data_IF_197851044552
#
_entry.id   IF_197851044552
#
_cell.length_a   1.000
_cell.length_b   1.000
_cell.length_c   1.000
_cell.angle_alpha   90.00
_cell.angle_beta   90.00
_cell.angle_gamma   90.00
#
_symmetry.space_group_name_H-M   'P 1'
#
loop_
_entity.id
_entity.type
_entity.pdbx_description
1 polymer ?
#
# COMPACT_ATOMS: atom_id res chain seq x y z
N UNK A 1 -45.49 -1.19 -29.95
CA UNK A 1 -44.26 -0.78 -30.50
C UNK A 1 -43.62 -2.15 -31.70
N UNK A 2 -43.38 -1.99 -32.56
CA UNK A 2 -42.15 -3.41 -32.70
C UNK A 2 -41.09 -3.16 -32.66
N UNK A 3 -40.26 -4.17 -32.62
CA UNK A 3 -38.58 -4.15 -32.77
C UNK A 3 -37.88 -3.29 -33.06
N UNK A 4 -38.47 -2.66 -34.63
CA UNK A 4 -37.35 -1.64 -35.27
C UNK A 4 -38.07 0.14 -34.89
N UNK A 5 -39.18 -0.15 -34.24
CA UNK A 5 -39.93 0.79 -33.63
C UNK A 5 -39.00 1.44 -32.47
N UNK A 6 -38.76 0.34 -31.34
CA UNK A 6 -37.47 0.46 -30.30
C UNK A 6 -36.21 0.98 -30.52
N UNK A 7 -35.78 -0.14 -31.33
CA UNK A 7 -34.26 0.22 -31.96
C UNK A 7 -34.22 1.59 -32.56
N UNK A 8 -35.38 2.27 -33.61
CA UNK A 8 -35.28 3.55 -33.79
C UNK A 8 -34.96 4.96 -32.93
N UNK A 9 -35.78 4.43 -31.85
CA UNK A 9 -36.04 5.28 -30.84
C UNK A 9 -34.89 5.08 -29.69
N UNK A 10 -34.06 4.45 -29.52
CA UNK A 10 -33.17 4.41 -28.86
C UNK A 10 -31.50 4.99 -29.40
N UNK A 11 -31.97 4.65 -31.07
CA UNK A 11 -30.84 5.65 -31.99
C UNK A 11 -31.02 7.01 -31.83
N UNK A 12 -32.18 7.33 -31.81
CA UNK A 12 -32.66 8.88 -31.99
C UNK A 12 -32.28 9.50 -30.50
N UNK A 13 -32.41 9.12 -29.26
CA UNK A 13 -32.35 9.23 -28.06
C UNK A 13 -30.78 9.56 -28.02
N UNK A 14 -29.71 8.41 -28.60
CA UNK A 14 -28.42 8.75 -28.11
C UNK A 14 -27.51 9.73 -28.98
N UNK A 15 -28.33 9.96 -30.73
CA UNK A 15 -27.88 10.87 -31.21
C UNK A 15 -28.23 12.12 -30.79
N UNK A 16 -29.53 12.14 -30.21
CA UNK A 16 -29.79 13.32 -29.18
C UNK A 16 -28.85 14.03 -28.39
N UNK A 17 -28.23 12.68 -27.28
CA UNK A 17 -27.61 13.16 -26.74
C UNK A 17 -25.89 13.21 -26.67
N UNK A 18 -25.51 12.93 -28.15
CA UNK A 18 -24.39 12.97 -29.13
C UNK A 18 -24.31 14.90 -29.34
N UNK A 19 -25.39 14.88 -29.94
CA UNK A 19 -25.53 16.19 -30.75
C UNK A 19 -25.00 17.51 -29.74
N UNK A 20 -24.28 17.36 -28.29
CA UNK A 20 -24.22 18.67 -26.99
C UNK A 20 -22.59 18.29 -27.27
N UNK A 21 -21.72 16.92 -27.64
CA UNK A 21 -20.23 16.91 -27.81
C UNK A 21 -20.15 15.90 -28.99
N UNK A 22 -19.15 16.33 -29.55
CA UNK A 22 -18.26 15.52 -31.04
C UNK A 22 -17.95 14.74 -30.10
N UNK A 23 -18.25 13.10 -30.49
CA UNK A 23 -18.09 12.37 -29.69
C UNK A 23 -18.02 11.32 -30.75
N UNK A 24 -16.69 10.75 -30.82
CA UNK A 24 -16.76 9.75 -31.97
C UNK A 24 -17.16 8.17 -32.13
N UNK A 25 -17.01 7.47 -32.97
CA UNK A 25 -17.89 6.28 -33.47
C UNK A 25 -17.62 5.34 -32.21
N UNK A 26 -17.03 5.30 -31.38
CA UNK A 26 -16.68 4.27 -30.71
C UNK A 26 -17.74 4.95 -28.95
N UNK A 27 -17.79 6.68 -28.87
CA UNK A 27 -18.48 6.92 -27.63
C UNK A 27 -19.99 6.46 -28.60
N UNK A 28 -20.58 6.50 -29.52
CA UNK A 28 -21.98 6.22 -30.15
C UNK A 28 -21.73 4.79 -30.24
N UNK A 29 -21.70 4.01 -30.76
CA UNK A 29 -21.58 2.37 -30.39
C UNK A 29 -21.56 1.87 -28.66
N UNK A 30 -20.96 2.53 -27.78
CA UNK A 30 -20.89 2.34 -26.29
C UNK A 30 -22.36 3.08 -25.83
N UNK A 31 -23.12 3.91 -26.42
CA UNK A 31 -24.02 4.65 -25.79
C UNK A 31 -24.92 3.59 -26.14
N UNK A 32 -25.25 3.65 -27.77
CA UNK A 32 -25.94 2.41 -28.04
C UNK A 32 -26.34 0.86 -27.15
N UNK A 33 -25.29 0.41 -26.57
CA UNK A 33 -24.95 -0.47 -25.84
C UNK A 33 -25.54 -0.52 -24.48
N UNK A 34 -25.27 0.96 -23.84
CA UNK A 34 -25.80 0.58 -22.84
C UNK A 34 -27.59 1.15 -22.78
N UNK A 35 -27.67 1.89 -23.86
CA UNK A 35 -29.30 2.17 -24.36
C UNK A 35 -29.79 0.92 -23.99
N UNK A 36 -29.59 -0.14 -25.26
CA UNK A 36 -30.11 -1.65 -24.99
C UNK A 36 -29.77 -2.20 -23.88
N UNK A 37 -28.89 -1.98 -23.21
CA UNK A 37 -29.08 -2.75 -21.82
C UNK A 37 -29.42 -2.55 -20.84
N UNK A 38 -29.92 -1.03 -21.05
CA UNK A 38 -30.70 0.09 -20.00
C UNK A 38 -32.23 -0.53 -20.39
N UNK A 39 -32.35 -0.48 -21.47
CA UNK A 39 -33.94 -1.57 -22.12
C UNK A 39 -34.24 -2.85 -21.40
N UNK A 40 -33.33 -3.71 -21.45
CA UNK A 40 -33.49 -4.78 -21.35
C UNK A 40 -33.34 -4.72 -19.54
N UNK A 41 -32.82 -4.39 -18.94
CA UNK A 41 -32.83 -4.69 -17.56
C UNK A 41 -34.43 -3.65 -16.66
N UNK A 42 -34.83 -3.06 -17.10
CA UNK A 42 -36.11 -2.68 -17.26
C UNK A 42 -37.41 -3.04 -16.23
N UNK A 43 -37.06 -3.93 -16.55
CA UNK A 43 -38.66 -5.27 -16.29
C UNK A 43 -37.77 -5.97 -14.92
N UNK A 44 -36.47 -6.40 -15.37
CA UNK A 44 -36.43 -7.61 -14.25
C UNK A 44 -34.66 -7.45 -13.99
N UNK A 45 -34.09 -6.82 -13.52
CA UNK A 45 -32.57 -6.31 -12.78
C UNK A 45 -32.29 -7.97 -12.15
N UNK A 46 -31.70 -8.69 -12.82
CA UNK A 46 -31.57 -9.81 -12.16
C UNK A 46 -29.46 -9.91 -12.18
N UNK A 47 -29.24 -10.66 -11.49
CA UNK A 47 -27.04 -10.47 -11.46
C UNK A 47 -26.60 -10.18 -12.82
N UNK A 48 -27.10 -11.06 -13.72
CA UNK A 48 -26.33 -10.56 -14.89
C UNK A 48 -26.50 -9.47 -16.05
N UNK A 49 -28.33 -9.07 -15.80
CA UNK A 49 -28.28 -8.11 -16.32
C UNK A 49 -27.96 -6.92 -15.82
N UNK A 50 -27.53 -6.66 -14.22
CA UNK A 50 -26.75 -5.70 -13.95
C UNK A 50 -25.13 -5.95 -13.96
N UNK A 51 -25.14 -6.95 -14.21
CA UNK A 51 -23.30 -6.90 -14.39
C UNK A 51 -23.15 -6.23 -15.93
N UNK A 52 -23.94 -6.58 -17.10
CA UNK A 52 -23.72 -6.52 -18.09
C UNK A 52 -23.95 -4.60 -18.13
N UNK A 53 -24.80 -4.37 -17.53
CA UNK A 53 -24.99 -2.61 -17.17
C UNK A 53 -24.06 -1.89 -16.54
N UNK A 54 -23.05 -2.59 -15.25
CA UNK A 54 -22.28 -2.31 -14.99
C UNK A 54 -20.77 -2.12 -15.77
N UNK A 55 -20.67 -3.32 -17.13
CA UNK A 55 -19.71 -3.09 -17.75
C UNK A 55 -20.25 -2.30 -18.82
N UNK A 56 -21.29 -1.63 -19.54
CA UNK A 56 -21.42 -0.91 -20.27
C UNK A 56 -21.28 0.44 -19.89
N UNK A 57 -21.43 0.93 -18.37
CA UNK A 57 -21.46 2.39 -17.64
C UNK A 57 -19.67 2.01 -18.04
N UNK A 58 -18.78 0.99 -17.47
CA UNK A 58 -17.61 0.72 -17.06
C UNK A 58 -16.67 1.46 -18.39
N UNK A 59 -17.59 0.93 -19.52
CA UNK A 59 -17.32 1.98 -21.29
C UNK A 59 -17.38 2.62 -20.94
N UNK A 60 -18.47 3.71 -21.07
CA UNK A 60 -19.14 4.89 -20.89
C UNK A 60 -17.63 6.04 -20.36
N UNK A 61 -17.28 5.40 -19.20
CA UNK A 61 -16.04 6.49 -18.32
C UNK A 61 -14.85 5.83 -18.61
N UNK A 62 -15.16 4.99 -19.43
CA UNK A 62 -13.37 4.95 -19.71
C UNK A 62 -13.23 5.99 -21.35
N UNK A 63 -14.27 6.12 -21.96
CA UNK A 63 -14.75 6.77 -23.07
C UNK A 63 -14.77 8.43 -22.73
N UNK A 64 -14.60 8.61 -21.41
CA UNK A 64 -15.11 10.01 -21.10
C UNK A 64 -16.28 10.92 -21.13
N UNK A 65 -17.62 9.79 -21.41
CA UNK A 65 -18.68 10.41 -21.16
C UNK A 65 -19.04 10.57 -19.30
N UNK A 66 -19.80 11.52 -19.49
CA UNK A 66 -20.19 12.68 -18.34
C UNK A 66 -20.87 11.69 -17.68
N UNK A 67 -21.09 11.61 -16.34
CA UNK A 67 -21.99 11.24 -15.51
C UNK A 67 -23.72 11.57 -16.33
N UNK A 68 -23.76 12.58 -16.06
CA UNK A 68 -25.00 13.25 -16.72
C UNK A 68 -25.76 12.34 -17.69
N UNK A 69 -24.49 12.66 -19.09
CA UNK A 69 -25.19 11.74 -20.05
C UNK A 69 -25.73 10.17 -20.21
N UNK A 70 -24.82 9.22 -19.22
CA UNK A 70 -24.94 7.57 -18.46
C UNK A 70 -26.38 7.66 -18.51
N UNK A 71 -26.63 8.73 -17.32
CA UNK A 71 -27.74 8.90 -16.53
C UNK A 71 -29.07 9.17 -17.43
N UNK A 72 -28.73 9.84 -18.35
CA UNK A 72 -29.89 10.02 -19.26
C UNK A 72 -30.05 9.64 -20.61
N UNK A 73 -29.02 8.56 -20.69
CA UNK A 73 -29.50 7.42 -21.21
C UNK A 73 -29.98 6.29 -20.60
N UNK A 74 -29.58 5.83 -19.41
CA UNK A 74 -30.70 4.87 -18.71
C UNK A 74 -31.90 5.35 -17.86
N UNK A 75 -31.77 6.50 -17.75
CA UNK A 75 -33.02 6.50 -17.65
C UNK A 75 -34.32 6.27 -18.51
N UNK A 76 -33.80 7.34 -19.99
CA UNK A 76 -35.11 7.44 -21.21
C UNK A 76 -34.93 6.14 -21.68
N UNK A 77 -34.33 4.70 -21.50
CA UNK A 77 -33.98 4.06 -22.09
C UNK A 77 -35.27 3.02 -20.89
N UNK A 78 -35.08 3.27 -20.02
CA UNK A 78 -35.71 2.73 -18.65
C UNK A 78 -37.69 3.15 -19.05
N UNK A 79 -37.66 4.80 -19.11
CA UNK A 79 -38.88 5.38 -19.95
C UNK A 79 -39.43 4.91 -21.00
N UNK A 80 -38.29 4.06 -21.66
CA UNK A 80 -39.20 3.60 -23.16
C UNK A 80 -39.90 1.96 -23.07
N UNK A 81 -39.41 1.25 -21.89
CA UNK A 81 -40.09 0.45 -21.27
C UNK A 81 -41.42 0.48 -20.70
N UNK A 82 -41.99 1.43 -19.85
CA UNK A 82 -42.80 2.05 -19.56
C UNK A 82 -43.88 2.71 -20.53
N UNK A 83 -43.23 2.69 -21.61
CA UNK A 83 -44.13 3.32 -22.76
C UNK A 83 -44.58 2.08 -23.57
N UNK A 84 -44.19 1.38 -23.63
CA UNK A 84 -44.11 -0.10 -24.26
C UNK A 84 -45.43 -1.49 -24.28
N UNK A 85 -44.34 -1.97 -22.74
CA UNK A 85 -45.53 -3.07 -21.77
C UNK A 85 -46.91 -2.58 -20.92
N UNK A 86 -47.76 -3.19 -21.08
CA UNK A 86 -48.65 -3.18 -20.08
C UNK A 86 -47.92 -3.17 -18.73
N UNK A 87 -48.31 -2.35 -18.04
CA UNK A 87 -47.65 -1.78 -17.18
C UNK A 87 -46.55 -2.30 -15.87
N UNK A 88 -45.79 -3.07 -16.22
CA UNK A 88 -44.86 -3.44 -14.78
C UNK A 88 -45.48 -2.70 -13.60
N UNK A 89 -45.39 -3.36 -12.46
CA UNK A 89 -45.86 -3.09 -11.28
C UNK A 89 -44.78 -2.00 -11.11
N UNK A 90 -45.68 -0.55 -10.52
CA UNK A 90 -45.24 0.82 -10.22
C UNK A 90 -43.59 0.77 -9.30
N UNK A 91 -43.50 -0.49 -8.44
CA UNK A 91 -42.54 -1.22 -7.33
C UNK A 91 -41.39 -1.75 -8.59
N UNK A 92 -41.67 -2.73 -9.44
CA UNK A 92 -40.62 -3.39 -10.08
C UNK A 92 -39.61 -2.35 -11.30
N UNK A 93 -40.04 -1.09 -11.64
CA UNK A 93 -39.51 -0.19 -12.36
C UNK A 93 -39.42 0.69 -11.86
N UNK A 94 -39.70 0.73 -10.41
CA UNK A 94 -38.72 2.06 -9.54
C UNK A 94 -37.60 1.02 -8.85
N UNK A 95 -37.35 -0.50 -8.69
CA UNK A 95 -36.69 -1.30 -8.31
C UNK A 95 -35.32 -1.22 -9.32
N UNK A 96 -35.89 -1.45 -10.68
CA UNK A 96 -34.94 -1.23 -11.98
C UNK A 96 -34.37 -0.13 -11.99
N UNK A 97 -34.77 0.93 -11.60
CA UNK A 97 -34.43 2.43 -11.80
C UNK A 97 -33.44 2.77 -10.62
N UNK A 98 -33.79 2.19 -9.29
CA UNK A 98 -33.10 2.41 -8.31
C UNK A 98 -31.88 1.45 -8.26
N UNK A 99 -31.60 0.44 -8.87
CA UNK A 99 -30.41 -0.34 -8.97
C UNK A 99 -29.89 0.38 -10.05
N UNK A 100 -30.08 0.31 -11.17
CA UNK A 100 -29.40 0.88 -12.23
C UNK A 100 -28.66 2.37 -11.66
N UNK A 101 -29.47 3.41 -10.75
CA UNK A 101 -28.79 4.12 -10.94
C UNK A 101 -27.51 4.54 -9.75
N UNK A 102 -27.60 3.58 -8.88
CA UNK A 102 -26.59 2.57 -7.76
C UNK A 102 -25.51 2.09 -8.47
N UNK A 103 -26.16 1.16 -9.44
CA UNK A 103 -24.76 0.69 -10.34
C UNK A 103 -23.73 2.22 -10.90
N UNK A 104 -24.50 2.90 -11.50
CA UNK A 104 -24.07 4.02 -12.08
C UNK A 104 -23.15 4.96 -11.57
N UNK A 105 -23.57 5.16 -10.36
CA UNK A 105 -23.13 6.07 -9.31
C UNK A 105 -21.85 5.60 -8.74
N UNK A 106 -22.14 3.84 -8.39
CA UNK A 106 -20.95 3.31 -7.91
C UNK A 106 -19.50 3.36 -8.96
N UNK A 107 -19.51 2.78 -10.04
CA UNK A 107 -18.48 2.74 -11.09
C UNK A 107 -18.18 4.32 -11.44
N UNK A 108 -18.99 5.28 -11.62
CA UNK A 108 -18.52 6.90 -11.72
C UNK A 108 -17.38 7.16 -10.44
N UNK A 109 -18.16 6.68 -8.66
CA UNK A 109 -17.17 7.08 -7.70
C UNK A 109 -16.15 6.62 -7.94
N UNK A 110 -16.17 4.82 -8.35
CA UNK A 110 -14.95 4.47 -8.53
C UNK A 110 -14.06 4.93 -9.21
N UNK A 111 -14.77 5.09 -10.38
CA UNK A 111 -13.57 5.37 -11.73
C UNK A 111 -12.85 6.91 -11.18
N UNK A 112 -13.33 8.01 -10.81
CA UNK A 112 -13.09 9.14 -10.39
C UNK A 112 -12.14 8.55 -8.49
N UNK A 113 -12.20 8.17 -7.90
CA UNK A 113 -11.59 7.44 -6.78
C UNK A 113 -9.84 7.15 -7.92
N UNK A 114 -10.11 6.32 -8.29
CA UNK A 114 -9.02 5.44 -9.17
C UNK A 114 -8.22 6.60 -9.85
N UNK A 115 -9.05 7.65 -10.83
CA UNK A 115 -8.06 8.70 -11.15
C UNK A 115 -7.63 9.60 -10.55
N UNK A 116 -7.82 10.01 -8.87
CA UNK A 116 -7.34 10.47 -7.86
C UNK A 116 -6.00 9.81 -7.60
N UNK A 117 -6.44 8.75 -7.29
CA UNK A 117 -5.15 7.89 -6.80
C UNK A 117 -3.88 8.20 -7.86
N UNK A 118 -3.94 7.94 -9.01
CA UNK A 118 -3.08 7.82 -10.12
C UNK A 118 -2.68 9.27 -9.99
N UNK A 119 -3.69 10.70 -10.07
CA UNK A 119 -2.99 11.90 -10.14
C UNK A 119 -1.95 11.87 -8.62
N UNK A 120 -2.97 11.14 -7.53
CA UNK A 120 -1.93 11.27 -6.37
C UNK A 120 -0.19 10.40 -6.13
N UNK A 121 -0.34 9.14 -6.61
CA UNK A 121 0.67 8.82 -6.89
C UNK A 121 1.64 9.48 -7.82
N UNK A 122 1.20 10.58 -9.17
CA UNK A 122 2.13 10.67 -9.70
C UNK A 122 2.70 12.47 -9.18
N UNK A 123 2.04 13.03 -8.23
CA UNK A 123 2.30 13.96 -7.29
C UNK A 123 3.03 13.39 -6.59
N UNK A 124 3.12 12.08 -5.49
CA UNK A 124 4.29 11.50 -4.88
C UNK A 124 5.21 11.12 -5.47
N UNK A 125 5.39 10.50 -6.59
CA UNK A 125 6.50 10.38 -7.24
C UNK A 125 7.62 11.57 -7.86
N UNK A 126 6.76 12.43 -7.85
CA UNK A 126 7.91 13.51 -8.01
C UNK A 126 8.48 13.92 -6.97
N UNK A 127 7.77 14.76 -5.94
CA UNK A 127 7.90 14.92 -4.91
C UNK A 127 8.99 14.03 -3.88
N UNK A 128 8.86 13.06 -4.50
CA UNK A 128 10.19 11.86 -4.12
C UNK A 128 11.73 12.22 -4.92
N UNK A 129 10.83 12.23 -6.39
CA UNK A 129 12.25 12.71 -7.36
C UNK A 129 13.10 14.50 -7.44
N UNK A 130 12.70 15.12 -6.54
CA UNK A 130 12.68 16.29 -6.19
C UNK A 130 12.03 17.31 -7.15
N UNK A 131 11.35 17.15 -8.49
CA UNK A 131 10.46 17.65 -9.14
C UNK A 131 9.17 18.01 -9.10
N UNK A 132 9.57 18.96 -7.24
CA UNK A 132 7.91 19.61 -7.13
C UNK A 132 7.28 20.84 -7.75
N UNK A 133 8.62 21.41 -7.94
CA UNK A 133 8.24 22.62 -9.48
C UNK A 133 7.41 22.34 -10.93
N UNK A 134 7.34 21.12 -10.89
CA UNK A 134 6.84 20.97 -12.26
C UNK A 134 5.55 20.79 -12.18
N UNK A 135 5.69 19.79 -10.84
CA UNK A 135 3.95 19.64 -10.53
C UNK A 135 2.81 20.55 -10.53
N UNK A 136 3.35 21.81 -9.65
CA UNK A 136 2.53 23.44 -9.12
C UNK A 136 1.63 23.78 -10.35
N UNK A 137 2.08 23.35 -11.40
CA UNK A 137 0.66 24.02 -12.59
C UNK A 137 0.04 23.09 -13.12
N UNK A 138 0.39 21.66 -12.82
CA UNK A 138 -0.28 20.34 -13.54
C UNK A 138 -0.88 19.30 -12.72
N UNK A 139 -1.46 19.77 -11.55
CA UNK A 139 -2.20 19.04 -10.38
C UNK A 139 -3.25 19.78 -9.53
N UNK A 140 -3.88 20.79 -10.29
CA UNK A 140 -4.73 21.82 -9.84
C UNK A 140 -5.84 21.00 -8.75
N UNK A 141 -5.57 20.23 -8.25
CA UNK A 141 -7.03 19.58 -7.18
C UNK A 141 -5.83 19.46 -5.97
N UNK A 142 -4.43 19.05 -5.83
CA UNK A 142 -3.76 18.55 -4.98
C UNK A 142 -2.88 19.25 -4.18
N UNK A 143 -3.16 20.31 -2.93
CA UNK A 143 -2.48 20.91 -2.84
C UNK A 143 -0.59 20.36 -2.05
N UNK A 144 0.62 21.11 -2.18
CA UNK A 144 1.38 20.04 -1.86
C UNK A 144 1.58 21.53 -0.81
N UNK A 145 2.23 20.97 0.44
CA UNK A 145 2.54 21.00 1.67
C UNK A 145 3.69 21.67 1.58
N UNK A 146 4.42 22.40 2.74
CA UNK A 146 5.85 22.90 3.01
C UNK A 146 6.59 21.51 3.52
N UNK A 147 5.76 20.76 4.06
CA UNK A 147 6.41 19.59 4.94
C UNK A 147 5.89 18.09 5.31
N UNK A 148 6.51 17.22 5.53
CA UNK A 148 5.76 15.81 5.13
C UNK A 148 6.20 15.19 6.67
N UNK A 149 5.86 14.58 7.13
CA UNK A 149 6.05 12.88 7.24
C UNK A 149 5.89 11.84 6.69
N UNK A 150 7.02 11.01 6.30
CA UNK A 150 7.17 10.61 5.72
C UNK A 150 7.21 8.91 6.48
N UNK A 151 6.07 7.84 6.05
CA UNK A 151 6.18 6.56 6.33
C UNK A 151 6.31 5.96 5.05
N UNK A 152 7.66 4.93 5.60
CA UNK A 152 8.17 4.13 4.88
C UNK A 152 7.30 2.47 5.06
N UNK A 153 6.68 1.46 4.48
CA UNK A 153 6.35 0.86 5.30
C UNK A 153 6.52 -0.59 4.45
N UNK A 154 6.67 -2.07 5.00
CA UNK A 154 6.97 -3.21 4.82
C UNK A 154 5.80 -3.71 4.99
N UNK A 155 5.07 -4.07 3.85
CA UNK A 155 3.94 -5.10 3.75
C UNK A 155 4.54 -6.48 3.97
N UNK A 156 3.35 -7.63 4.91
CA UNK A 156 3.43 -8.82 4.94
C UNK A 156 3.30 -8.82 3.64
N UNK A 157 4.33 -10.43 3.32
CA UNK A 157 4.12 -10.84 1.77
C UNK A 157 2.81 -11.32 2.29
N UNK A 158 2.05 -11.26 1.26
CA UNK A 158 0.82 -11.93 0.79
C UNK A 158 1.03 -13.87 0.81
N UNK A 159 0.95 -14.30 2.03
CA UNK A 159 1.33 -15.52 1.53
C UNK A 159 -0.26 -16.42 1.14
N UNK A 160 0.29 -16.87 -0.08
CA UNK A 160 -0.43 -17.86 -1.11
C UNK A 160 -1.58 -18.61 0.25
N UNK A 161 -2.48 -18.54 0.09
CA UNK A 161 -3.48 -19.19 0.38
C UNK A 161 -3.26 -20.92 0.32
N UNK A 162 -3.08 -21.79 1.41
CA UNK A 162 -3.38 -23.19 1.24
C UNK A 162 -5.23 -23.20 0.96
N UNK A 163 -5.54 -23.24 -0.21
CA UNK A 163 -7.37 -23.10 -0.41
C UNK A 163 -7.47 -24.26 -0.11
N UNK A 164 -8.46 -24.44 1.29
CA UNK A 164 -9.45 -24.72 1.98
C UNK A 164 -10.35 -24.25 2.68
N UNK A 165 -11.25 -23.22 2.81
CA UNK A 165 -11.93 -22.29 3.48
C UNK A 165 -13.07 -21.27 2.34
N UNK A 166 -13.91 -21.31 2.69
CA UNK A 166 -14.61 -20.17 1.67
C UNK A 166 -14.17 -18.65 2.00
N UNK A 167 -14.49 -18.12 0.94
CA UNK A 167 -13.73 -16.01 0.73
C UNK A 167 -15.11 -15.50 1.84
N UNK A 168 -14.26 -15.78 2.98
CA UNK A 168 -15.08 -14.24 3.35
C UNK A 168 -13.53 -13.18 3.84
N UNK A 169 -13.48 -11.84 3.49
CA UNK A 169 -12.62 -10.86 4.22
C UNK A 169 -11.71 -11.16 2.99
N UNK A 170 -11.39 -10.67 1.88
CA UNK A 170 -10.21 -10.94 0.83
C UNK A 170 -10.15 -9.97 0.19
N UNK A 171 -10.30 -8.41 1.14
CA UNK A 171 -9.92 -7.15 0.37
C UNK A 171 -8.57 -6.72 0.20
N UNK A 172 -7.66 -6.97 -1.11
CA UNK A 172 -6.18 -6.63 -0.62
C UNK A 172 -6.03 -5.34 0.14
N UNK A 173 -4.53 -5.65 0.21
CA UNK A 173 -4.38 -4.47 1.61
C UNK A 173 -4.42 -3.30 0.56
N UNK A 174 -3.83 -3.18 -0.69
CA UNK A 174 -3.74 -1.90 -1.16
C UNK A 174 -5.20 -1.14 -0.67
N UNK A 175 -6.23 -1.04 -1.75
CA UNK A 175 -7.48 -0.49 -1.79
C UNK A 175 -7.74 0.08 -0.08
N UNK A 176 -7.49 -0.84 1.09
CA UNK A 176 -8.05 -0.69 2.28
C UNK A 176 -6.99 0.37 3.11
N UNK A 177 -5.48 0.46 2.21
CA UNK A 177 -4.58 1.37 2.60
C UNK A 177 -5.23 2.29 2.43
N UNK A 178 -5.23 2.52 1.05
CA UNK A 178 -5.48 3.93 0.15
C UNK A 178 -6.72 4.71 0.98
N UNK A 179 -7.96 3.35 1.02
CA UNK A 179 -8.98 4.38 2.25
C UNK A 179 -8.65 4.60 3.30
N UNK A 180 -7.75 4.05 4.46
CA UNK A 180 -7.36 4.65 5.73
C UNK A 180 -6.75 5.73 5.76
N UNK A 181 -5.56 5.39 4.57
CA UNK A 181 -5.24 6.92 4.36
C UNK A 181 -6.01 8.91 4.35
N UNK A 182 -7.11 8.04 3.21
CA UNK A 182 -7.55 8.86 2.81
C UNK A 182 -8.57 9.89 3.95
N UNK A 183 -9.47 8.60 4.70
CA UNK A 183 -9.95 8.63 5.98
C UNK A 183 -9.37 9.16 7.11
N UNK A 184 -8.05 9.09 7.77
CA UNK A 184 -7.15 9.57 8.48
C UNK A 184 -6.51 10.78 8.52
N UNK A 185 -5.77 10.99 7.71
CA UNK A 185 -4.81 11.63 7.10
C UNK A 185 -5.45 13.07 5.92
N UNK A 186 -6.41 12.48 5.50
CA UNK A 186 -7.10 13.78 4.39
C UNK A 186 -7.07 13.47 2.77
N UNK A 187 -7.15 14.24 1.78
CA UNK A 187 -6.78 14.12 0.60
C UNK A 187 -5.65 14.42 0.11
N UNK A 188 -5.02 15.16 1.08
CA UNK A 188 -3.88 15.51 0.16
C UNK A 188 -2.58 15.46 1.17
N UNK A 189 -3.11 13.61 1.68
CA UNK A 189 -1.82 12.76 1.87
C UNK A 189 -1.91 12.11 0.81
N UNK A 190 -0.42 11.55 0.18
CA UNK A 190 -0.20 10.94 -0.67
C UNK A 190 0.13 9.80 -0.49
N UNK A 191 0.28 8.40 -1.41
CA UNK A 191 0.40 7.39 -1.34
C UNK A 191 0.98 6.25 -2.45
N UNK A 192 2.26 6.42 -2.34
CA UNK A 192 2.90 5.35 -3.29
C UNK A 192 3.35 4.01 -2.86
N UNK A 193 2.09 3.17 -3.60
CA UNK A 193 2.79 1.52 -3.67
C UNK A 193 3.41 0.95 -4.34
N UNK A 194 4.85 0.41 -4.10
CA UNK A 194 5.67 -0.26 -4.74
C UNK A 194 5.24 -2.87 -4.23
N UNK A 195 6.12 -3.13 -5.11
CA UNK A 195 5.28 -4.46 -5.08
C UNK A 195 5.54 -5.59 -3.62
N UNK A 196 6.19 -4.64 -2.38
CA UNK A 196 6.14 -5.02 -0.70
C UNK A 196 6.12 -4.33 0.34
N UNK A 197 5.89 -3.04 -0.45
CA UNK A 197 5.79 -1.70 0.65
C UNK A 197 4.98 -0.72 -0.24
N UNK A 198 4.96 0.51 1.03
CA UNK A 198 4.60 1.45 0.66
C UNK A 198 5.15 2.74 1.14
N UNK A 199 4.82 3.70 0.13
CA UNK A 199 5.58 5.11 0.86
C UNK A 199 4.66 5.75 0.94
N UNK A 200 4.28 6.48 2.31
CA UNK A 200 3.01 7.52 2.37
C UNK A 200 3.48 8.78 2.86
N UNK A 201 3.06 9.89 2.26
CA UNK A 201 3.46 11.30 2.39
C UNK A 201 2.28 12.03 3.21
N UNK A 202 2.20 12.11 4.70
CA UNK A 202 1.56 13.29 5.34
C UNK A 202 1.27 14.42 5.65
N UNK A 203 0.94 15.31 4.62
CA UNK A 203 1.20 16.72 5.00
C UNK A 203 1.05 16.98 6.60
N UNK A 204 2.16 18.31 7.38
CA UNK A 204 1.83 18.53 8.78
C UNK A 204 0.54 19.24 9.08
N UNK A 205 -0.22 19.37 8.23
CA UNK A 205 -1.49 19.70 8.17
C UNK A 205 -2.61 18.93 9.00
N UNK A 206 -2.44 17.73 8.41
CA UNK A 206 -3.03 16.42 9.18
C UNK A 206 -2.32 16.04 10.41
N UNK A 207 -3.16 15.57 10.97
CA UNK A 207 -2.45 14.60 12.37
C UNK A 207 -1.64 13.62 12.26
N UNK A 208 -0.04 13.97 12.33
CA UNK A 208 0.87 13.01 11.72
C UNK A 208 1.51 13.09 13.55
N UNK A 209 1.26 12.79 14.62
CA UNK A 209 1.34 12.34 15.95
C UNK A 209 1.76 10.84 15.68
N UNK A 210 2.74 10.32 17.02
CA UNK A 210 3.34 9.15 16.51
C UNK A 210 2.27 8.21 17.00
N UNK A 211 1.22 8.50 18.01
CA UNK A 211 -0.10 7.93 18.25
C UNK A 211 -0.83 7.27 17.26
N UNK A 212 -0.85 8.48 16.29
CA UNK A 212 -2.08 8.39 15.29
C UNK A 212 -1.15 7.22 13.92
N UNK A 213 -0.17 7.62 14.05
CA UNK A 213 0.54 6.42 12.74
C UNK A 213 0.95 5.86 13.20
N UNK A 214 0.84 5.09 14.70
CA UNK A 214 0.97 3.72 15.12
C UNK A 214 -0.27 2.89 15.06
N UNK A 215 -1.43 4.29 15.46
CA UNK A 215 -3.26 3.41 14.93
C UNK A 215 -3.31 3.13 13.62
N UNK A 216 -2.58 4.00 12.88
CA UNK A 216 -2.52 3.46 11.64
C UNK A 216 -2.03 2.39 10.78
N UNK A 217 -1.38 2.35 11.66
CA UNK A 217 -0.80 1.08 11.28
C UNK A 217 -1.20 -0.32 11.57
N UNK A 218 -1.30 -0.24 12.83
CA UNK A 218 -2.27 -1.51 13.30
C UNK A 218 -3.52 -2.10 12.87
N UNK A 219 -4.09 -0.53 12.18
CA UNK A 219 -4.89 -0.76 12.04
C UNK A 219 -4.99 -1.57 10.19
N UNK A 220 -3.61 -1.61 9.63
CA UNK A 220 -3.46 -2.24 8.52
C UNK A 220 -3.11 -3.72 8.87
N UNK A 221 -3.37 -4.68 9.80
CA UNK A 221 -2.44 -5.62 10.23
C UNK A 221 -4.01 -6.50 9.44
N UNK A 222 -3.03 -7.96 8.78
CA UNK A 222 -3.74 -9.05 7.85
C UNK A 222 -4.78 -9.24 9.02
N UNK A 223 -4.99 -10.60 8.12
CA UNK A 223 -5.90 -11.52 8.98
C UNK A 223 -5.82 -12.45 9.87
N UNK A 224 -4.59 -13.11 9.75
CA UNK A 224 -3.72 -13.86 10.95
C UNK A 224 -2.83 -12.75 11.90
N UNK A 225 -3.60 -11.69 12.05
CA UNK A 225 -2.98 -10.42 12.98
C UNK A 225 -1.65 -9.89 12.74
N UNK A 226 -0.73 -10.02 11.50
CA UNK A 226 0.75 -9.46 11.10
C UNK A 226 0.50 -7.81 11.08
N UNK A 227 0.91 -7.38 11.46
CA UNK A 227 1.15 -5.78 11.70
C UNK A 227 2.34 -5.72 10.70
N UNK A 228 2.26 -4.51 9.86
CA UNK A 228 3.20 -4.29 8.66
C UNK A 228 4.26 -3.31 9.52
N UNK A 229 5.49 -3.86 9.10
CA UNK A 229 6.64 -3.19 9.54
C UNK A 229 6.72 -1.84 9.29
N UNK A 230 7.14 -0.21 9.49
CA UNK A 230 6.92 0.77 9.30
C UNK A 230 7.82 1.70 9.99
N UNK A 231 8.52 2.76 9.66
CA UNK A 231 9.31 3.69 9.90
C UNK A 231 9.00 4.79 9.50
N UNK A 232 8.92 6.07 10.46
CA UNK A 232 8.84 7.19 10.38
C UNK A 232 9.79 8.39 9.92
N UNK A 233 9.97 9.30 9.18
CA UNK A 233 10.92 10.70 9.84
C UNK A 233 10.12 11.76 9.18
N UNK A 234 10.44 12.74 9.38
CA UNK A 234 9.81 14.18 9.22
C UNK A 234 10.80 14.61 8.16
N UNK A 235 10.20 15.74 7.08
CA UNK A 235 10.93 16.45 5.94
C UNK A 235 10.67 17.36 5.54
N UNK A 236 11.41 18.45 4.90
CA UNK A 236 10.82 19.97 4.27
C UNK A 236 10.45 18.95 2.85
N UNK A 237 9.96 19.56 2.37
CA UNK A 237 9.46 19.47 0.84
C UNK A 237 10.62 19.57 0.29
N UNK A 238 12.11 20.17 0.27
CA UNK A 238 13.18 20.44 -0.72
C UNK A 238 13.95 18.95 -0.67
N UNK A 239 13.77 18.91 0.71
CA UNK A 239 14.42 17.62 1.20
C UNK A 239 13.71 16.27 1.54
N UNK A 240 12.69 16.02 0.61
CA UNK A 240 12.04 14.83 0.53
C UNK A 240 12.98 13.97 -0.48
N UNK A 241 13.59 13.84 -1.30
CA UNK A 241 14.36 12.73 -1.46
C UNK A 241 15.63 11.80 -0.81
N UNK A 242 15.92 13.23 -0.38
CA UNK A 242 16.99 12.97 0.36
C UNK A 242 16.70 12.00 1.61
N UNK A 243 15.79 12.60 2.42
CA UNK A 243 14.90 11.62 3.58
C UNK A 243 13.77 10.71 3.19
N UNK A 244 13.89 10.31 1.87
CA UNK A 244 12.89 9.03 1.57
C UNK A 244 13.79 8.20 1.22
N UNK A 245 15.27 8.28 0.73
CA UNK A 245 16.03 7.39 0.87
C UNK A 245 16.55 7.02 1.99
N UNK A 246 16.53 7.83 2.72
CA UNK A 246 17.30 7.84 4.56
C UNK A 246 15.77 6.66 5.14
N UNK A 247 15.14 6.99 5.08
CA UNK A 247 13.78 6.02 5.91
C UNK A 247 13.99 4.75 5.72
N UNK A 248 13.56 5.13 4.12
CA UNK A 248 13.85 3.51 3.33
C UNK A 248 14.84 2.18 3.60
N UNK A 249 16.14 3.01 3.52
CA UNK A 249 17.44 2.51 4.00
C UNK A 249 17.31 2.24 5.31
N UNK A 250 16.77 2.95 6.71
CA UNK A 250 16.52 2.76 7.75
C UNK A 250 15.88 1.41 8.09
N UNK A 251 14.26 1.58 7.13
CA UNK A 251 13.54 0.40 7.33
C UNK A 251 13.79 -0.86 7.30
N UNK A 252 14.84 -1.35 6.00
CA UNK A 252 15.36 -1.81 5.51
C UNK A 252 16.40 -2.55 6.83
N UNK A 253 17.06 -1.84 7.06
CA UNK A 253 17.83 -2.39 8.14
C UNK A 253 16.94 -2.78 9.41
N UNK A 254 16.16 -2.15 9.71
CA UNK A 254 15.18 -2.69 11.07
C UNK A 254 14.52 -3.83 10.75
N UNK A 255 14.19 -3.97 9.36
CA UNK A 255 13.46 -5.57 9.24
C UNK A 255 14.58 -6.71 8.73
N UNK A 256 16.08 -6.42 8.64
CA UNK A 256 17.05 -7.12 8.61
C UNK A 256 17.55 -7.17 9.83
N UNK A 257 17.10 -6.62 10.94
CA UNK A 257 17.66 -6.96 12.58
C UNK A 257 16.34 -7.77 13.30
N UNK A 258 15.53 -8.31 12.09
CA UNK A 258 14.25 -8.57 12.78
C UNK A 258 13.15 -7.83 13.19
N UNK A 259 13.43 -6.48 13.83
CA UNK A 259 12.68 -5.61 13.87
C UNK A 259 11.37 -5.16 13.68
N UNK A 260 10.10 -6.12 13.93
CA UNK A 260 9.09 -6.25 12.50
C UNK A 260 8.16 -6.30 13.50
N UNK A 261 6.43 -5.68 12.59
CA UNK A 261 5.30 -5.89 13.54
C UNK A 261 4.72 -4.83 14.35
N UNK A 262 5.55 -3.14 13.87
CA UNK A 262 5.02 -2.36 14.58
C UNK A 262 5.59 -0.68 13.37
N UNK A 263 5.34 0.19 14.23
CA UNK A 263 5.53 1.33 14.00
C UNK A 263 6.97 1.66 14.83
N UNK A 264 8.56 2.12 13.60
CA UNK A 264 9.13 2.76 14.59
C UNK A 264 9.59 3.75 14.30
N UNK A 265 10.42 4.49 15.08
CA UNK A 265 11.10 6.52 14.56
C UNK A 265 12.18 5.99 14.36
N UNK A 266 12.93 6.77 13.50
CA UNK A 266 14.03 6.48 13.42
C UNK A 266 15.22 6.74 14.55
N UNK A 267 14.79 7.10 15.58
CA UNK A 267 15.95 7.48 16.78
C UNK A 267 15.71 5.77 17.58
N UNK A 268 14.80 5.06 17.11
CA UNK A 268 14.74 3.64 17.41
C UNK A 268 16.16 2.85 16.93
N UNK A 269 16.32 3.20 15.87
CA UNK A 269 17.34 2.59 15.03
C UNK A 269 18.60 3.50 14.43
N UNK A 270 18.70 4.87 14.97
CA UNK A 270 19.70 5.40 14.04
C UNK A 270 21.08 5.19 14.99
N UNK A 271 21.27 4.32 16.07
CA UNK A 271 22.52 3.70 16.27
C UNK A 271 22.97 2.64 14.72
N UNK A 272 21.93 1.68 14.59
CA UNK A 272 22.12 1.12 13.55
C UNK A 272 22.92 1.57 12.49
N UNK A 273 21.53 2.18 12.27
CA UNK A 273 21.60 2.81 11.42
C UNK A 273 22.79 4.02 10.54
N UNK A 274 23.71 4.45 11.44
CA UNK A 274 25.14 4.70 11.64
C UNK A 274 26.17 3.99 11.47
N UNK A 275 26.21 2.72 12.02
CA UNK A 275 27.01 1.95 12.54
C UNK A 275 27.10 0.68 10.67
N UNK A 276 26.39 0.96 10.10
CA UNK A 276 25.92 0.44 9.06
C UNK A 276 26.61 1.45 7.90
N UNK A 277 27.24 2.94 7.98
CA UNK A 277 27.22 3.61 7.02
C UNK A 277 29.07 3.83 6.84
N UNK A 278 29.50 3.97 5.42
CA UNK A 278 31.23 3.93 5.56
C UNK A 278 31.40 4.88 6.33
N UNK A 279 33.11 4.38 6.86
CA UNK A 279 33.84 5.03 7.64
C UNK A 279 34.48 4.27 8.41
N UNK A 280 35.95 4.97 9.12
CA UNK A 280 36.70 4.69 9.79
C UNK A 280 36.24 3.55 10.75
N UNK A 281 35.33 4.14 11.92
CA UNK A 281 34.61 3.77 12.66
C UNK A 281 34.14 2.21 12.50
N UNK A 282 33.30 2.22 11.35
CA UNK A 282 32.36 1.09 10.67
C UNK A 282 33.65 -0.12 10.51
N UNK A 283 34.79 0.17 9.38
CA UNK A 283 35.61 -0.38 9.07
C UNK A 283 36.32 -1.17 10.17
N UNK A 284 36.89 -0.24 11.22
CA UNK A 284 37.21 -1.03 12.66
C UNK A 284 36.60 -1.99 13.43
N UNK A 285 34.93 -1.56 13.92
CA UNK A 285 34.45 -2.48 14.34
C UNK A 285 33.75 -3.75 13.20
N UNK A 286 33.99 -3.78 12.07
CA UNK A 286 33.64 -5.00 10.95
C UNK A 286 34.81 -5.64 11.22
N UNK A 287 36.04 -5.61 11.44
CA UNK A 287 37.34 -7.00 11.61
C UNK A 287 36.98 -7.51 13.32
N UNK A 288 36.15 -7.05 14.39
CA UNK A 288 36.37 -7.16 15.60
C UNK A 288 35.05 -9.12 15.83
N UNK A 289 34.81 -9.03 14.83
CA UNK A 289 34.21 -10.81 14.09
C UNK A 289 34.98 -11.69 13.84
N UNK A 290 36.28 -10.99 13.00
CA UNK A 290 37.13 -12.45 12.02
C UNK A 290 37.68 -13.39 12.66
N UNK A 291 37.82 -12.88 14.20
CA UNK A 291 38.51 -14.34 14.57
C UNK A 291 37.58 -15.42 14.89
N UNK A 292 36.06 -14.98 15.18
CA UNK A 292 34.97 -16.21 15.06
C UNK A 292 34.88 -16.62 13.85
N UNK A 293 35.03 -16.05 12.77
CA UNK A 293 34.46 -16.98 11.00
C UNK A 293 34.73 -18.40 11.18
N UNK A 294 36.15 -18.88 11.41
CA UNK A 294 36.44 -20.17 11.88
C UNK A 294 35.01 -20.95 12.51
N UNK A 295 34.42 -19.91 13.24
CA UNK A 295 34.01 -20.78 14.99
C UNK A 295 32.60 -20.26 14.33
N UNK A 296 31.82 -21.06 13.96
CA UNK A 296 30.26 -20.55 13.62
C UNK A 296 29.53 -20.63 14.80
N UNK A 297 29.95 -21.79 15.39
CA UNK A 297 28.52 -22.44 17.12
C UNK A 297 29.18 -20.83 17.95
N UNK A 298 30.19 -20.12 17.72
CA UNK A 298 30.45 -19.33 19.01
C UNK A 298 29.90 -18.20 18.65
N UNK A 299 29.81 -17.83 17.28
CA UNK A 299 29.07 -16.73 16.37
C UNK A 299 27.29 -16.66 16.76
N UNK A 300 26.86 -18.10 16.54
CA UNK A 300 25.39 -18.75 16.97
C UNK A 300 25.12 -18.14 18.30
N UNK A 301 26.10 -18.61 19.52
CA UNK A 301 25.72 -18.53 20.86
C UNK A 301 26.32 -17.21 20.80
N UNK A 302 26.78 -16.09 20.62
CA UNK A 302 26.74 -14.39 20.87
C UNK A 302 25.61 -14.13 20.27
N UNK A 303 24.87 -14.39 19.11
CA UNK A 303 23.82 -13.42 18.84
C UNK A 303 22.59 -14.03 19.59
N UNK A 304 22.48 -15.52 19.83
CA UNK A 304 21.12 -16.01 20.72
C UNK A 304 21.79 -15.57 22.24
N UNK A 305 22.76 -15.05 22.71
CA UNK A 305 23.36 -14.49 23.87
C UNK A 305 22.24 -13.01 24.29
N UNK A 306 22.73 -12.18 22.95
CA UNK A 306 22.10 -10.72 22.89
C UNK A 306 20.54 -10.77 22.66
N UNK A 307 20.41 -11.78 21.73
CA UNK A 307 18.94 -11.94 21.83
C UNK A 307 17.99 -12.21 23.08
N UNK A 308 18.54 -13.07 23.81
CA UNK A 308 18.20 -13.47 24.87
C UNK A 308 18.22 -12.94 26.18
N UNK A 309 18.61 -11.65 25.24
CA UNK A 309 18.62 -10.32 26.77
C UNK A 309 19.83 -10.55 27.77
N UNK A 310 20.69 -11.10 27.63
CA UNK A 310 22.06 -11.55 28.18
C UNK A 310 21.72 -12.43 29.39
N UNK A 311 21.03 -13.50 29.29
CA UNK A 311 20.45 -14.59 30.01
C UNK A 311 20.81 -15.93 29.61
N UNK A 312 22.10 -16.60 30.06
CA UNK A 312 22.65 -17.59 29.93
C UNK A 312 21.47 -18.68 29.88
N UNK A 313 20.95 -18.86 31.15
CA UNK A 313 20.07 -20.16 31.15
C UNK A 313 18.82 -20.52 29.12
N UNK A 314 18.62 -18.89 29.34
CA UNK A 314 17.59 -18.86 27.91
C UNK A 314 18.39 -18.91 26.96
N UNK A 315 19.53 -18.97 26.84
CA UNK A 315 20.70 -18.98 25.60
C UNK A 315 20.90 -20.27 25.11
N UNK A 316 20.70 -20.99 26.89
CA UNK A 316 21.11 -22.55 26.66
C UNK A 316 20.24 -23.07 26.35
N UNK A 317 19.17 -22.88 26.78
CA UNK A 317 17.68 -23.42 26.29
C UNK A 317 17.53 -23.40 24.98
N UNK A 318 17.76 -22.10 24.42
CA UNK A 318 17.54 -21.83 22.75
C UNK A 318 17.96 -22.45 21.54
N UNK A 319 19.32 -22.54 22.43
CA UNK A 319 20.70 -23.63 21.74
C UNK A 319 20.58 -25.19 22.27
N UNK A 320 19.90 -25.71 23.20
CA UNK A 320 19.89 -26.63 23.31
C UNK A 320 21.30 -27.45 23.91
N UNK A 321 21.68 -26.57 24.53
CA UNK A 321 23.29 -27.04 25.68
C UNK A 321 23.21 -26.50 26.89
N UNK A 322 24.25 -27.01 27.75
CA UNK A 322 24.04 -27.29 29.22
C UNK A 322 24.65 -25.48 29.27
N UNK A 323 24.17 -24.81 30.75
CA UNK A 323 24.19 -23.78 30.64
C UNK A 323 26.34 -23.18 30.83
N UNK A 324 26.65 -24.06 31.65
CA UNK A 324 28.21 -24.10 31.31
C UNK A 324 28.94 -24.08 29.89
N UNK A 325 28.20 -25.00 28.92
CA UNK A 325 28.39 -24.44 27.58
C UNK A 325 28.84 -23.67 27.05
N UNK A 326 27.66 -22.95 27.29
CA UNK A 326 27.37 -21.50 26.73
C UNK A 326 28.31 -20.47 27.57
N UNK A 327 28.61 -20.73 28.74
CA UNK A 327 29.65 -19.82 29.53
C UNK A 327 31.47 -20.17 29.00
N UNK A 328 31.34 -21.51 28.59
CA UNK A 328 32.65 -21.64 27.88
C UNK A 328 32.88 -21.22 26.95
N UNK A 329 31.82 -20.83 26.00
CA UNK A 329 31.97 -20.39 24.40
C UNK A 329 32.15 -18.79 24.41
N UNK A 330 31.16 -17.91 26.02
CA UNK A 330 31.19 -16.73 26.08
C UNK A 330 33.01 -16.21 26.53
N UNK A 331 32.92 -17.12 27.20
CA UNK A 331 34.85 -16.90 27.56
C UNK A 331 35.64 -17.24 26.21
N UNK A 332 35.52 -18.17 25.34
CA UNK A 332 36.41 -18.57 24.60
C UNK A 332 36.01 -17.20 23.41
N UNK A 333 34.85 -16.66 22.95
CA UNK A 333 34.72 -15.20 22.31
C UNK A 333 35.26 -14.58 23.01
N UNK A 334 35.73 -13.74 24.29
CA UNK A 334 36.49 -13.09 24.91
C UNK A 334 38.03 -13.20 24.48
N UNK A 335 38.48 -14.47 24.33
CA UNK A 335 40.11 -15.20 24.28
C UNK A 335 39.85 -14.49 22.72
N UNK A 336 39.44 -14.49 22.15
CA UNK A 336 39.47 -14.88 20.80
C UNK A 336 39.36 -13.02 20.05
N UNK A 337 38.39 -11.69 20.74
CA UNK A 337 38.17 -10.97 19.82
C UNK A 337 38.63 -9.91 21.16
N UNK A 338 39.05 -10.34 22.46
CA UNK A 338 39.35 -9.26 23.08
C UNK A 338 38.24 -8.33 24.09
N UNK A 339 37.40 -8.77 23.70
CA UNK A 339 36.23 -7.89 24.30
C UNK A 339 35.13 -9.43 25.05
N UNK A 340 34.56 -8.46 26.51
CA UNK A 340 33.70 -9.01 27.22
C UNK A 340 32.33 -8.91 26.90
N UNK A 341 31.74 -9.85 26.47
CA UNK A 341 30.01 -9.71 27.00
C UNK A 341 29.46 -9.14 28.11
N UNK A 342 30.47 -9.25 29.13
CA UNK A 342 29.68 -9.02 30.45
C UNK A 342 30.11 -7.44 30.89
N UNK A 343 31.08 -6.91 30.26
CA UNK A 343 31.11 -5.57 30.39
C UNK A 343 30.20 -4.34 28.82
N UNK A 344 30.22 -3.66 29.68
CA UNK A 344 28.87 -2.60 28.85
C UNK A 344 29.86 -2.44 27.47
N UNK A 345 31.27 -2.03 27.70
CA UNK A 345 31.76 -1.80 26.49
C UNK A 345 32.13 -2.96 25.68
N UNK A 346 32.63 -4.17 25.82
CA UNK A 346 33.14 -5.05 25.52
C UNK A 346 31.43 -5.35 24.33
N UNK A 347 30.70 -5.82 25.45
CA UNK A 347 29.41 -5.76 24.76
C UNK A 347 28.55 -4.82 23.61
N UNK A 348 29.05 -3.42 23.92
CA UNK A 348 28.92 -3.30 22.66
C UNK A 348 29.15 -2.82 21.50
N UNK A 349 30.53 -3.39 21.53
CA UNK A 349 31.62 -3.71 20.43
C UNK A 349 31.28 -5.15 19.38
N UNK A 350 30.81 -5.68 20.31
CA UNK A 350 30.75 -7.37 20.28
C UNK A 350 29.09 -6.70 18.99
N UNK A 351 28.09 -5.72 19.96
CA UNK A 351 26.90 -6.08 19.43
C UNK A 351 26.93 -5.15 17.90
N UNK A 352 27.72 -4.17 17.91
CA UNK A 352 27.87 -3.25 16.83
C UNK A 352 28.71 -4.04 15.51
N UNK A 353 29.60 -4.79 16.16
CA UNK A 353 30.15 -5.43 15.26
C UNK A 353 29.55 -6.91 14.24
N UNK A 354 28.55 -7.24 15.09
CA UNK A 354 27.02 -7.97 14.56
C UNK A 354 26.29 -7.35 13.67
N UNK A 355 25.58 -6.24 14.10
CA UNK A 355 24.82 -5.19 13.51
C UNK A 355 25.64 -5.14 12.07
N UNK A 356 27.02 -4.76 11.87
CA UNK A 356 27.45 -4.52 10.87
C UNK A 356 27.85 -5.67 9.74
N UNK A 357 28.34 -6.88 10.59
CA UNK A 357 28.35 -8.18 9.35
C UNK A 357 27.12 -9.00 9.02
N UNK A 358 25.32 -8.32 10.04
CA UNK A 358 24.56 -8.54 9.31
C UNK A 358 23.94 -7.74 8.49
N UNK A 359 24.08 -6.32 7.94
CA UNK A 359 23.97 -5.54 7.09
C UNK A 359 25.36 -5.99 5.62
N UNK A 360 25.92 -6.84 5.96
CA UNK A 360 27.18 -6.69 4.98
C UNK A 360 26.49 -8.37 4.16
N UNK A 361 25.94 -9.06 5.22
CA UNK A 361 25.91 -10.63 4.37
C UNK A 361 25.02 -10.90 2.97
N UNK A 362 24.43 -9.49 2.16
CA UNK A 362 23.98 -9.96 0.96
C UNK A 362 24.69 -8.85 0.28
N UNK A 363 25.52 -7.65 0.62
CA UNK A 363 26.08 -7.12 -0.57
C UNK A 363 26.86 -8.27 -1.34
N UNK A 364 27.86 -9.02 -0.62
CA UNK A 364 28.51 -10.17 -1.16
C UNK A 364 27.68 -11.18 -2.59
N UNK A 365 26.58 -11.07 -2.29
CA UNK A 365 25.59 -12.24 -2.68
C UNK A 365 25.08 -12.06 -3.99
N UNK A 366 25.10 -10.55 -4.14
CA UNK A 366 24.32 -9.87 -5.00
C UNK A 366 25.49 -9.28 -6.05
N UNK A 367 26.71 -9.46 -5.86
CA UNK A 367 27.53 -8.54 -6.53
C UNK A 367 28.85 -10.19 -6.85
N UNK A 368 28.02 -11.69 -6.97
CA UNK A 368 29.03 -12.84 -7.64
C UNK A 368 28.17 -13.07 -8.73
#
# INVERSE_FOLDING_TARGET
MGVHEVNHTITRMVDSAMSAHSASDEVREQLLTLASRSFASATDLDSDAAAQLERAVAGCVRLGVSLDTTLSIVIGAMELVISIETPPTADSVLRAVRAATEIVARVYKQARSNERVDEGRAVAAALLRGDSAKILGHCSHIGVADSYTILAMRLPPLRGRHREGPPTATEPVAPRMHFEVRRRFGPSALTLLADNGATILIPDTAPNDYAALAAFNDCLATADGTVPTALTMHALTTDLPAVAEQVHAALDLATRLGMTGRLYRFSDIAVEYQLTRPGPGRDALSTVLDPLEEHPDLLATLRCYIDSGLDRRRTARRLHLHPNSVDYRLKRILRLTGYDSTDPTGLWNLRSALVIRDHHTEYTALGA
#
